data_IF_599959636565
#
_entry.id   IF_599959636565
#
_cell.length_a   1.000
_cell.length_b   1.000
_cell.length_c   1.000
_cell.angle_alpha   90.00
_cell.angle_beta   90.00
_cell.angle_gamma   90.00
#
_symmetry.space_group_name_H-M   'P 1'
#
loop_
_entity.id
_entity.type
_entity.pdbx_description
1 polymer ?
#
# COMPACT_ATOMS: atom_id res chain seq x y z
N UNK A 1 -2.77 11.58 0.48
CA UNK A 1 -4.43 10.90 0.51
C UNK A 1 -4.82 9.79 0.87
N UNK A 2 -5.39 9.06 1.55
CA UNK A 2 -6.07 8.21 1.90
C UNK A 2 -6.97 7.47 1.54
N UNK A 3 -7.76 6.18 0.98
CA UNK A 3 -8.81 5.54 0.40
C UNK A 3 -9.05 4.35 1.09
N UNK A 4 -10.27 3.91 1.66
CA UNK A 4 -10.67 2.54 1.76
C UNK A 4 -11.29 2.07 0.13
N UNK A 5 -10.83 0.93 0.44
CA UNK A 5 -11.25 -0.01 -1.20
C UNK A 5 -11.96 -1.13 -0.32
N UNK A 6 -13.24 -1.21 -1.22
CA UNK A 6 -14.33 -2.96 -0.86
C UNK A 6 -13.59 -4.16 -1.08
N UNK A 7 -12.59 -3.98 -2.84
CA UNK A 7 -12.09 -4.94 -3.63
C UNK A 7 -11.40 -4.18 -4.65
N UNK A 8 -10.54 -4.74 -5.27
CA UNK A 8 -10.28 -4.85 -6.80
C UNK A 8 -9.81 -5.83 -7.49
N UNK A 9 -10.16 -5.60 -8.89
CA UNK A 9 -10.32 -6.71 -9.68
C UNK A 9 -8.94 -7.11 -10.00
N UNK A 10 -7.89 -6.32 -9.61
CA UNK A 10 -6.31 -6.78 -9.41
C UNK A 10 -5.42 -6.91 -8.09
N UNK A 11 -4.93 -8.09 -7.96
CA UNK A 11 -3.87 -7.86 -6.57
C UNK A 11 -2.79 -7.03 -6.55
N UNK A 12 -2.58 -6.90 -5.80
CA UNK A 12 -1.07 -5.60 -5.37
C UNK A 12 -0.39 -6.04 -4.64
N UNK A 13 1.03 -5.81 -4.34
CA UNK A 13 2.20 -6.02 -3.42
C UNK A 13 1.64 -4.75 -2.30
N UNK A 14 1.80 -5.48 -0.93
CA UNK A 14 1.49 -4.92 0.30
C UNK A 14 2.97 -4.27 0.68
N UNK A 15 2.87 -3.04 0.97
CA UNK A 15 4.34 -2.62 1.59
C UNK A 15 4.91 -2.43 2.85
N UNK A 16 3.58 -2.50 3.59
CA UNK A 16 3.56 -3.22 4.86
C UNK A 16 4.02 -4.40 5.69
N UNK A 17 4.20 -5.41 4.67
CA UNK A 17 4.16 -6.43 4.69
C UNK A 17 4.80 -7.74 3.82
N UNK A 18 5.11 -6.86 2.57
CA UNK A 18 5.46 -7.36 1.27
C UNK A 18 4.70 -8.97 0.85
N UNK A 19 3.71 -8.73 1.40
CA UNK A 19 2.71 -9.92 0.88
C UNK A 19 1.30 -9.31 0.03
N UNK A 20 0.94 -10.29 -1.31
CA UNK A 20 -0.19 -9.80 -1.60
C UNK A 20 -1.49 -9.08 -0.93
N UNK A 21 -2.40 -8.49 -1.71
CA UNK A 21 -3.38 -8.11 -1.35
C UNK A 21 -4.32 -8.40 -2.51
N UNK A 22 -4.97 -9.84 -2.20
CA UNK A 22 -5.28 -11.14 -3.28
C UNK A 22 -6.67 -9.76 -4.15
N UNK A 23 -6.87 -10.07 -5.19
CA UNK A 23 -7.94 -9.47 -5.96
C UNK A 23 -9.23 -9.71 -5.22
N UNK A 24 -10.40 -8.65 -4.88
CA UNK A 24 -11.83 -8.91 -4.23
C UNK A 24 -11.53 -8.79 -3.06
N UNK A 25 -10.22 -8.77 -1.90
CA UNK A 25 -9.90 -8.53 -0.79
C UNK A 25 -10.18 -6.98 -0.23
N UNK A 26 -10.81 -6.40 0.77
CA UNK A 26 -10.96 -4.89 1.28
C UNK A 26 -9.65 -4.62 1.67
N UNK A 27 -8.90 -3.28 1.23
CA UNK A 27 -7.96 -2.40 1.58
C UNK A 27 -8.13 -1.60 1.74
N UNK A 28 -6.89 -0.78 1.87
CA UNK A 28 -6.34 0.62 2.05
C UNK A 28 -5.91 1.37 0.62
N UNK A 29 -5.95 1.87 -0.08
CA UNK A 29 -4.98 2.99 -0.89
C UNK A 29 -4.43 4.03 -0.37
N UNK A 30 -3.16 4.52 -0.29
CA UNK A 30 -2.42 5.34 0.08
C UNK A 30 -1.77 5.76 -1.18
N UNK A 31 -1.73 7.38 -1.37
CA UNK A 31 -1.28 8.66 -1.62
C UNK A 31 -0.13 8.91 -1.07
N UNK A 32 1.23 9.37 -1.67
CA UNK A 32 2.70 10.04 -0.82
C UNK A 32 2.14 11.51 -0.95
N UNK A 33 2.06 11.61 0.51
CA UNK A 33 1.70 13.53 0.32
C UNK A 33 2.94 14.69 0.52
N UNK A 34 3.81 14.01 -0.29
CA UNK A 34 5.23 15.53 -0.42
C UNK A 34 4.71 15.76 -1.45
N UNK A 35 5.33 17.21 -1.64
CA UNK A 35 5.67 18.05 -2.81
C UNK A 35 6.26 17.82 -3.81
N UNK A 36 7.53 16.79 -2.99
CA UNK A 36 8.85 16.76 -3.45
C UNK A 36 7.93 15.66 -4.74
N UNK A 37 6.80 15.05 -4.89
CA UNK A 37 6.20 14.28 -5.40
C UNK A 37 5.69 15.14 -6.64
N UNK A 38 6.41 15.94 -7.60
CA UNK A 38 6.21 16.58 -9.03
C UNK A 38 6.05 15.62 -9.67
N UNK A 39 6.38 14.01 -9.79
CA UNK A 39 6.18 13.41 -10.66
C UNK A 39 4.83 11.88 -9.45
N UNK A 40 4.09 12.36 -8.85
CA UNK A 40 2.72 11.69 -8.37
C UNK A 40 1.72 11.43 -9.76
N UNK A 41 2.10 10.79 -10.49
CA UNK A 41 0.75 10.17 -11.59
C UNK A 41 0.21 9.14 -10.13
N UNK A 42 -0.85 8.55 -11.26
CA UNK A 42 -1.91 7.50 -10.96
C UNK A 42 -1.11 5.86 -10.16
N UNK A 43 0.15 5.88 -10.69
CA UNK A 43 1.06 4.75 -10.49
C UNK A 43 1.56 5.05 -9.06
N UNK A 44 1.70 5.90 -8.41
CA UNK A 44 2.03 6.41 -7.22
C UNK A 44 1.48 5.59 -5.92
N UNK A 45 0.34 5.00 -6.17
CA UNK A 45 -0.59 4.58 -5.61
C UNK A 45 -0.37 3.55 -4.73
N UNK A 46 -0.01 2.96 -3.72
CA UNK A 46 0.44 2.00 -2.73
C UNK A 46 -0.86 1.16 -1.97
N UNK A 47 -1.05 0.22 -2.10
CA UNK A 47 -1.85 -0.73 -1.64
C UNK A 47 -1.67 -1.49 -0.36
N UNK A 48 -2.82 -1.37 0.74
CA UNK A 48 -1.99 -1.76 1.85
C UNK A 48 -3.13 -2.44 2.24
N UNK A 49 -2.89 -4.26 3.18
CA UNK A 49 -3.60 -4.43 4.51
C UNK A 49 -4.68 -3.49 4.65
N UNK A 50 -5.51 -3.43 5.36
CA UNK A 50 -5.98 -2.76 6.33
C UNK A 50 -5.40 -2.53 7.85
N UNK A 51 -5.14 -3.90 8.40
CA UNK A 51 -4.11 -4.06 9.30
C UNK A 51 -2.82 -3.50 8.97
N UNK A 52 -2.01 -4.02 8.18
CA UNK A 52 -1.00 -3.31 7.66
C UNK A 52 -0.89 -1.51 7.96
N UNK A 53 -2.09 -1.24 6.89
CA UNK A 53 -1.51 0.39 7.25
C UNK A 53 -2.15 1.14 8.82
N UNK A 54 -2.92 0.47 9.39
CA UNK A 54 -2.88 0.99 10.87
C UNK A 54 -1.91 0.73 11.94
N UNK A 55 -0.92 -0.13 11.26
CA UNK A 55 0.60 -0.27 11.54
C UNK A 55 1.58 0.47 10.89
N UNK A 56 1.29 1.02 10.29
CA UNK A 56 2.88 1.66 9.21
C UNK A 56 3.81 2.11 9.81
N UNK A 57 2.94 3.05 10.64
CA UNK A 57 3.88 3.83 12.00
C UNK A 57 4.84 3.11 12.87
N UNK A 58 4.86 1.96 13.11
CA UNK A 58 5.15 0.81 13.89
C UNK A 58 6.19 -0.20 13.25
N UNK A 59 5.68 -0.65 11.87
CA UNK A 59 6.06 -1.21 10.93
C UNK A 59 6.75 -0.71 9.90
N UNK A 60 8.15 -0.50 10.12
CA UNK A 60 9.27 -0.14 9.09
C UNK A 60 9.03 -1.23 7.40
N UNK A 61 8.60 -1.32 6.87
CA UNK A 61 8.75 -1.75 5.65
C UNK A 61 9.90 -2.99 5.87
N UNK A 62 9.72 -4.23 6.23
CA UNK A 62 10.78 -5.22 5.98
C UNK A 62 11.43 -5.56 4.48
N UNK A 63 12.75 -4.90 4.11
CA UNK A 63 12.85 -5.22 2.93
C UNK A 63 13.45 -6.61 2.81
N UNK A 64 12.65 -7.43 2.16
CA UNK A 64 12.81 -8.58 2.68
C UNK A 64 13.30 -9.23 1.18
N UNK A 65 14.37 -8.51 0.72
CA UNK A 65 15.13 -8.89 -0.42
C UNK A 65 17.28 -8.77 -0.37
N UNK A 66 17.21 -9.94 0.89
CA UNK A 66 18.64 -10.18 0.71
C UNK A 66 18.88 -11.42 1.22
N UNK A 67 18.54 -12.40 0.35
CA UNK A 67 18.49 -13.47 0.08
C UNK A 67 19.50 -14.07 -1.35
#
# INVERSE_FOLDING_TARGET
>A
MVQRVGGSPKAYRCPGCDQEVAAGVPHVVAWPADELAGLGGPGDRRHWHTPCWSARGRRRPTPRHLR
#
